data_IF_948343965038
#
_entry.id   IF_948343965038
#
_cell.length_a   1.000
_cell.length_b   1.000
_cell.length_c   1.000
_cell.angle_alpha   90.00
_cell.angle_beta   90.00
_cell.angle_gamma   90.00
#
_symmetry.space_group_name_H-M   'P 1'
#
loop_
_entity.id
_entity.type
_entity.pdbx_description
1 polymer ?
#
# COMPACT_ATOMS: atom_id res chain seq x y z
N UNK A 1 21.83 11.30 -6.66
CA UNK A 1 23.27 10.18 -6.36
C UNK A 1 24.19 11.38 -6.07
N UNK A 2 24.80 12.15 -6.92
CA UNK A 2 25.91 13.43 -7.24
C UNK A 2 25.27 13.93 -5.70
N UNK A 3 24.94 14.49 -5.23
CA UNK A 3 24.52 15.04 -3.62
C UNK A 3 24.61 14.04 -2.54
N UNK A 4 25.40 12.58 -2.40
CA UNK A 4 24.99 11.44 -1.60
C UNK A 4 24.14 11.55 -1.02
N UNK A 5 22.99 11.43 -2.08
CA UNK A 5 21.45 11.02 -1.26
C UNK A 5 21.70 9.22 -1.40
N UNK A 6 21.51 8.74 0.12
CA UNK A 6 21.39 7.15 -0.17
C UNK A 6 20.18 6.66 0.07
N UNK A 7 19.13 7.08 0.32
CA UNK A 7 17.75 7.01 0.47
C UNK A 7 17.07 7.75 -0.72
N UNK A 8 15.92 7.33 -1.23
CA UNK A 8 14.62 7.93 -2.19
C UNK A 8 14.11 7.58 -0.96
N UNK A 9 12.96 8.05 -0.55
CA UNK A 9 11.61 7.81 -0.35
C UNK A 9 10.77 8.43 -1.76
N UNK A 10 9.62 7.62 -2.31
CA UNK A 10 8.69 8.28 -3.27
C UNK A 10 7.50 8.09 -2.28
N UNK A 11 6.83 9.06 -2.13
CA UNK A 11 5.86 9.61 -1.46
C UNK A 11 4.93 10.33 -2.75
N UNK A 12 3.29 9.85 -2.44
CA UNK A 12 2.24 10.05 -2.93
C UNK A 12 0.80 10.01 -1.85
N UNK A 13 0.19 10.78 -2.29
CA UNK A 13 -1.55 10.81 -2.04
C UNK A 13 -2.05 8.81 -2.25
N UNK A 14 -1.49 8.32 -3.42
CA UNK A 14 -1.51 7.21 -3.32
C UNK A 14 -0.31 6.83 -4.44
N UNK A 15 0.75 6.19 -4.06
CA UNK A 15 1.55 6.04 -5.02
C UNK A 15 0.95 4.78 -6.05
N UNK A 16 0.44 3.97 -5.91
CA UNK A 16 0.23 3.04 -6.43
C UNK A 16 -0.60 3.41 -7.93
N UNK A 17 -1.32 4.28 -7.63
CA UNK A 17 -1.91 5.08 -8.59
C UNK A 17 -1.30 6.09 -9.77
N UNK A 18 0.25 6.17 -9.71
CA UNK A 18 1.08 6.68 -10.40
C UNK A 18 1.05 6.15 -12.18
N UNK A 19 0.80 6.97 -12.81
CA UNK A 19 0.52 7.08 -14.49
C UNK A 19 -1.18 6.85 -14.84
N UNK A 20 -2.24 6.94 -14.00
CA UNK A 20 -3.57 6.54 -14.15
C UNK A 20 -4.21 7.68 -15.10
N UNK A 21 -3.36 9.10 -14.36
CA UNK A 21 -3.75 10.39 -15.30
C UNK A 21 -3.00 10.49 -16.75
N UNK A 22 -2.48 10.08 -16.97
CA UNK A 22 -1.45 9.65 -18.41
C UNK A 22 -1.98 8.58 -18.81
N UNK A 23 -3.30 7.81 -18.67
CA UNK A 23 -3.74 6.51 -19.00
C UNK A 23 -2.34 5.77 -19.78
N UNK A 24 -1.23 5.31 -18.43
CA UNK A 24 -0.34 4.92 -18.84
C UNK A 24 0.73 4.87 -19.99
N UNK A 25 0.71 6.12 -20.35
CA UNK A 25 1.33 6.30 -21.93
C UNK A 25 2.80 6.13 -22.29
N UNK A 26 3.29 5.48 -22.69
CA UNK A 26 4.60 5.57 -23.51
C UNK A 26 5.34 6.47 -23.45
N UNK A 27 6.63 7.17 -22.86
CA UNK A 27 7.33 8.35 -22.90
C UNK A 27 8.77 7.46 -23.06
N UNK A 28 9.88 8.10 -22.78
CA UNK A 28 11.36 8.19 -22.81
C UNK A 28 12.04 8.52 -21.34
N UNK A 29 12.98 7.41 -20.87
CA UNK A 29 13.63 7.84 -20.02
C UNK A 29 15.06 7.47 -19.97
N UNK A 30 15.68 8.54 -19.84
CA UNK A 30 17.48 8.02 -20.38
C UNK A 30 17.58 7.24 -22.00
N UNK A 31 17.04 7.90 -22.75
CA UNK A 31 16.72 7.05 -24.49
C UNK A 31 16.20 5.71 -24.49
N UNK A 32 15.73 5.61 -23.09
CA UNK A 32 14.69 4.08 -23.14
C UNK A 32 13.16 4.58 -22.70
N UNK A 33 12.19 3.33 -23.84
CA UNK A 33 11.27 3.45 -23.59
C UNK A 33 10.63 2.87 -22.42
N UNK A 34 10.19 3.69 -21.60
CA UNK A 34 9.00 3.87 -20.74
C UNK A 34 7.69 4.08 -20.36
N UNK A 35 6.70 2.95 -20.07
CA UNK A 35 5.68 3.27 -19.48
C UNK A 35 5.56 3.92 -18.36
N UNK A 36 4.52 5.23 -18.38
CA UNK A 36 4.17 5.53 -17.26
C UNK A 36 3.00 4.97 -15.93
N UNK A 37 3.88 3.74 -15.55
CA UNK A 37 3.81 2.53 -14.76
C UNK A 37 4.11 2.81 -13.48
N UNK A 38 3.61 2.26 -12.43
CA UNK A 38 4.18 1.60 -11.22
C UNK A 38 5.10 0.76 -11.32
N UNK A 39 5.61 0.04 -11.59
CA UNK A 39 6.34 -1.25 -11.94
C UNK A 39 7.73 -0.75 -12.70
N UNK A 40 7.02 0.02 -13.80
CA UNK A 40 8.34 0.62 -14.72
C UNK A 40 9.03 1.67 -14.21
N UNK A 41 8.07 2.85 -13.50
CA UNK A 41 9.19 3.30 -12.16
C UNK A 41 9.90 3.26 -11.15
N UNK A 42 9.40 1.68 -10.62
CA UNK A 42 10.54 0.97 -9.69
C UNK A 42 11.64 0.72 -10.40
N UNK A 43 11.66 0.04 -12.00
CA UNK A 43 12.45 -0.49 -12.79
C UNK A 43 13.71 0.52 -13.04
N UNK A 44 13.50 1.89 -13.24
CA UNK A 44 13.89 2.44 -13.24
C UNK A 44 14.88 3.00 -12.15
N UNK A 45 13.63 3.78 -11.21
CA UNK A 45 14.54 4.15 -9.97
C UNK A 45 15.35 3.02 -9.10
N UNK A 46 15.05 2.11 -9.33
CA UNK A 46 15.96 0.77 -9.03
C UNK A 46 17.72 0.78 -9.48
N UNK A 47 17.68 1.42 -11.08
CA UNK A 47 18.71 1.65 -11.54
C UNK A 47 19.84 2.74 -11.35
N UNK A 48 19.14 3.62 -10.13
CA UNK A 48 20.33 4.32 -9.83
C UNK A 48 20.48 3.88 -8.66
N UNK A 49 20.53 2.73 -8.17
CA UNK A 49 21.54 2.43 -7.03
C UNK A 49 21.51 3.05 -6.16
N UNK A 50 19.82 3.16 -5.35
CA UNK A 50 19.91 3.58 -3.94
C UNK A 50 19.30 3.19 -3.31
N UNK A 51 18.99 3.09 -2.27
CA UNK A 51 17.80 2.84 -1.44
C UNK A 51 16.40 3.34 -1.77
N UNK A 52 15.25 2.67 -2.31
CA UNK A 52 13.81 3.28 -3.34
C UNK A 52 13.10 2.77 -2.15
N UNK A 53 12.10 3.25 -1.66
CA UNK A 53 11.03 3.28 -0.48
C UNK A 53 10.11 3.68 -1.28
N UNK A 54 9.05 2.82 -1.18
CA UNK A 54 7.76 2.85 -1.78
C UNK A 54 6.52 3.32 -0.42
N UNK A 55 6.15 4.86 -0.11
CA UNK A 55 5.12 4.65 0.49
C UNK A 55 3.76 5.08 -0.23
N UNK A 56 2.92 5.14 0.66
CA UNK A 56 1.26 4.91 0.55
C UNK A 56 1.02 4.05 -0.84
N UNK A 57 0.82 2.82 -0.74
CA UNK A 57 1.04 1.67 -1.61
C UNK A 57 -0.28 1.65 -1.76
N UNK A 58 -1.65 2.00 -2.15
CA UNK A 58 -2.80 1.18 -2.49
C UNK A 58 -3.05 -0.24 -2.65
N UNK A 59 -3.95 -1.42 -2.08
CA UNK A 59 -3.67 -2.67 -2.62
C UNK A 59 -4.26 -2.55 -3.82
N UNK A 60 -3.81 -2.40 -4.98
CA UNK A 60 -4.64 -2.92 -6.34
C UNK A 60 -3.70 -4.01 -6.78
N UNK A 61 -4.46 -4.79 -7.59
CA UNK A 61 -3.66 -5.63 -7.86
C UNK A 61 -2.78 -6.25 -8.52
N UNK A 62 -2.33 -4.43 -9.42
CA UNK A 62 -0.78 -4.34 -9.87
C UNK A 62 0.20 -4.12 -8.94
N UNK A 63 -0.21 -3.87 -7.82
CA UNK A 63 0.73 -3.56 -6.57
C UNK A 63 1.98 -5.05 -6.61
N UNK A 64 1.07 -6.70 -6.59
CA UNK A 64 1.62 -7.52 -6.52
C UNK A 64 2.69 -7.80 -7.76
N UNK A 65 2.84 -6.91 -8.87
CA UNK A 65 3.61 -7.07 -10.21
C UNK A 65 5.21 -5.90 -9.63
N UNK A 66 5.15 -5.42 -8.20
CA UNK A 66 6.01 -4.98 -7.80
C UNK A 66 6.81 -6.06 -6.71
N UNK A 67 6.27 -6.37 -6.45
CA UNK A 67 7.43 -7.71 -5.29
C UNK A 67 8.10 -8.62 -5.43
N UNK A 68 8.30 -8.80 -7.26
CA UNK A 68 9.22 -9.59 -7.63
C UNK A 68 10.51 -8.48 -7.29
N UNK A 69 10.17 -7.31 -7.83
CA UNK A 69 11.02 -6.26 -7.75
C UNK A 69 12.04 -5.75 -6.48
N UNK A 70 11.11 -5.88 -5.74
CA UNK A 70 11.92 -6.06 -4.29
C UNK A 70 12.72 -7.55 -3.69
N UNK A 71 12.52 -8.58 -4.37
CA UNK A 71 13.04 -9.90 -4.04
C UNK A 71 14.10 -9.89 -4.74
N UNK A 72 14.27 -9.05 -5.92
CA UNK A 72 15.15 -9.10 -7.19
C UNK A 72 15.99 -7.80 -6.25
N UNK A 73 16.00 -7.21 -4.90
CA UNK A 73 16.90 -6.15 -4.80
C UNK A 73 16.90 -4.41 -5.44
N UNK A 74 16.02 -4.52 -6.63
CA UNK A 74 15.86 -3.00 -7.27
C UNK A 74 15.03 -2.11 -6.72
N UNK A 75 14.55 -2.49 -5.51
CA UNK A 75 13.75 -1.34 -4.60
C UNK A 75 13.69 -2.27 -3.10
N UNK A 76 13.63 -1.65 -2.06
CA UNK A 76 14.06 -1.98 -0.84
C UNK A 76 12.58 -2.92 -0.41
N UNK A 77 12.81 -4.05 0.06
CA UNK A 77 11.82 -5.02 0.40
C UNK A 77 10.95 -4.72 1.40
N UNK A 78 9.97 -3.44 1.41
CA UNK A 78 9.09 -2.70 2.02
C UNK A 78 7.82 -2.21 1.70
N UNK A 79 6.97 -2.50 1.95
CA UNK A 79 5.27 -2.05 1.43
C UNK A 79 4.60 -1.53 2.42
N UNK A 80 4.49 -0.16 2.22
CA UNK A 80 3.27 0.29 3.22
C UNK A 80 1.83 0.27 2.57
N UNK A 81 1.20 -0.26 3.15
CA UNK A 81 -0.18 -0.52 2.40
C UNK A 81 -1.05 -0.33 3.23
N UNK A 82 -1.73 0.92 3.27
CA UNK A 82 -2.89 1.49 3.97
C UNK A 82 -3.91 0.53 4.35
N UNK A 83 -4.55 -0.42 5.03
CA UNK A 83 -5.66 -1.26 4.66
C UNK A 83 -6.96 -0.86 5.26
N UNK A 84 -6.57 0.11 6.00
CA UNK A 84 -7.56 0.88 7.30
C UNK A 84 -8.97 0.47 7.78
N UNK A 85 -9.17 -0.89 7.45
CA UNK A 85 -10.08 -2.12 8.28
C UNK A 85 -9.66 -3.29 7.67
N UNK A 86 -10.44 -3.98 8.16
CA UNK A 86 -10.52 -6.01 7.65
C UNK A 86 -11.73 -5.93 7.53
N UNK A 87 -13.14 -5.90 8.43
CA UNK A 87 -13.98 -6.44 8.11
C UNK A 87 -14.66 -5.57 6.65
N UNK A 88 -15.27 -6.31 6.10
CA UNK A 88 -16.18 -6.44 4.96
C UNK A 88 -17.07 -4.94 4.82
N UNK A 89 -17.75 -4.96 5.78
CA UNK A 89 -18.95 -3.83 6.07
C UNK A 89 -18.26 -2.54 6.12
N UNK A 90 -17.20 -2.81 7.29
CA UNK A 90 -16.57 -1.64 7.61
C UNK A 90 -16.11 -1.34 5.90
N UNK A 91 -14.82 -1.84 5.31
CA UNK A 91 -14.48 -1.17 4.28
C UNK A 91 -15.60 -0.37 3.29
N UNK A 92 -16.71 -1.47 3.23
CA UNK A 92 -17.47 -0.85 2.29
C UNK A 92 -18.06 0.73 2.80
N UNK A 93 -18.41 0.56 4.11
CA UNK A 93 -18.75 2.13 4.54
C UNK A 93 -17.30 3.13 4.16
N UNK A 94 -16.52 2.82 4.28
CA UNK A 94 -15.19 3.39 4.19
C UNK A 94 -14.96 3.32 2.55
N UNK A 95 -16.21 3.44 1.98
CA UNK A 95 -15.31 3.20 0.27
C UNK A 95 -14.44 2.35 -0.50
N UNK A 96 -13.56 1.71 0.18
CA UNK A 96 -12.40 0.87 0.05
C UNK A 96 -13.09 -0.76 -0.95
N UNK A 97 -12.52 -1.00 -2.08
CA UNK A 97 -12.63 -2.09 -2.39
C UNK A 97 -12.17 -3.42 -1.71
N UNK A 98 -11.47 -3.47 -1.15
CA UNK A 98 -10.97 -4.33 -0.32
C UNK A 98 -11.60 -5.43 0.68
N UNK A 99 -11.39 -6.63 0.70
CA UNK A 99 -11.61 -7.28 1.66
C UNK A 99 -10.62 -8.00 2.23
N UNK A 100 -11.09 -8.15 3.52
CA UNK A 100 -9.92 -8.57 4.92
C UNK A 100 -9.32 -9.91 4.50
N UNK A 101 -10.24 -10.88 3.67
CA UNK A 101 -9.68 -12.69 3.72
C UNK A 101 -8.88 -12.44 2.37
N UNK A 102 -8.75 -11.80 1.16
CA UNK A 102 -8.39 -11.73 0.37
C UNK A 102 -7.00 -10.57 0.34
N UNK A 103 -6.81 -10.10 1.21
CA UNK A 103 -5.91 -9.40 2.43
C UNK A 103 -4.53 -10.53 3.20
N UNK A 104 -5.35 -11.27 3.72
CA UNK A 104 -4.71 -12.22 4.24
C UNK A 104 -3.78 -13.28 2.57
N UNK A 105 -4.63 -13.33 2.08
CA UNK A 105 -4.24 -14.59 0.99
C UNK A 105 -3.14 -13.41 0.22
N UNK A 106 -3.15 -12.20 0.00
CA UNK A 106 -2.27 -11.28 -0.70
C UNK A 106 -0.93 -11.43 0.52
N UNK A 107 -0.91 -10.83 1.26
CA UNK A 107 0.07 -10.75 2.23
C UNK A 107 0.89 -11.91 2.34
N UNK A 108 0.26 -13.60 2.32
CA UNK A 108 0.75 -14.69 2.32
C UNK A 108 1.75 -15.03 1.23
N UNK A 109 0.99 -14.36 -0.09
CA UNK A 109 1.63 -14.68 -1.50
C UNK A 109 2.35 -13.17 -1.42
N UNK A 110 2.49 -12.22 -0.91
CA UNK A 110 3.30 -11.61 -0.96
C UNK A 110 4.80 -11.99 -0.10
N UNK A 111 4.74 -12.72 1.06
CA UNK A 111 5.75 -13.21 1.78
C UNK A 111 6.70 -13.96 1.28
N UNK A 112 5.72 -15.16 0.37
CA UNK A 112 6.26 -16.25 -0.53
C UNK A 112 7.17 -15.39 -1.75
N UNK A 113 6.74 -14.80 -2.07
CA UNK A 113 7.50 -13.67 -3.17
C UNK A 113 8.54 -13.12 -2.62
N UNK A 114 8.65 -12.46 -1.49
CA UNK A 114 9.85 -11.75 -1.11
C UNK A 114 9.99 -11.92 0.27
N UNK A 115 10.21 -12.61 0.73
CA UNK A 115 10.84 -13.66 2.11
C UNK A 115 11.13 -12.77 2.69
N UNK A 116 11.92 -11.78 2.66
CA UNK A 116 12.36 -10.82 3.94
C UNK A 116 11.37 -8.85 3.62
N UNK A 117 10.51 -9.51 2.96
CA UNK A 117 9.24 -8.19 2.95
C UNK A 117 8.89 -7.75 4.09
N UNK A 118 9.41 -6.51 4.73
CA UNK A 118 8.22 -5.56 5.78
C UNK A 118 7.38 -4.85 5.26
N UNK A 119 5.87 -5.50 5.65
CA UNK A 119 4.87 -5.11 5.63
C UNK A 119 4.38 -4.12 6.89
N UNK A 120 4.03 -2.62 6.36
CA UNK A 120 3.71 -1.72 7.14
C UNK A 120 2.19 -1.22 6.82
N UNK A 121 1.48 -1.47 7.49
CA UNK A 121 -0.13 -0.83 7.33
C UNK A 121 -0.43 0.28 8.61
N UNK A 122 -1.80 0.72 8.14
CA UNK A 122 -2.41 1.67 8.79
C UNK A 122 -3.79 1.34 8.88
N UNK A 123 -4.71 1.35 10.18
CA UNK A 123 -5.97 0.97 10.46
C UNK A 123 -6.70 2.12 11.18
N UNK A 124 -7.89 1.99 10.97
CA UNK A 124 -8.63 3.21 11.84
C UNK A 124 -9.85 2.12 12.85
N UNK A 125 -9.99 2.89 14.03
CA UNK A 125 -10.82 2.16 14.63
C UNK A 125 -11.73 3.17 15.16
N UNK A 126 -12.82 2.73 15.72
CA UNK A 126 -14.18 3.17 15.89
C UNK A 126 -14.76 4.53 14.93
N UNK A 127 -14.86 3.16 13.78
CA UNK A 127 -15.45 4.07 12.33
C UNK A 127 -16.98 3.87 12.80
N UNK A 128 -17.65 5.27 12.61
CA UNK A 128 -18.98 5.24 12.39
C UNK A 128 -19.86 4.07 11.97
N UNK A 129 -20.87 3.74 13.39
CA UNK A 129 -21.48 2.32 12.86
C UNK A 129 -20.45 0.94 13.13
N UNK A 130 -19.54 1.04 13.59
CA UNK A 130 -18.29 -0.01 13.91
C UNK A 130 -19.08 -0.55 15.42
N UNK A 131 -18.88 -2.12 14.97
CA UNK A 131 -19.66 -2.30 16.00
C UNK A 131 -18.25 -3.34 17.14
N UNK A 132 -18.69 -3.84 18.18
CA UNK A 132 -17.32 -4.65 18.67
C UNK A 132 -17.42 -5.99 18.28
N UNK A 133 -18.12 -6.75 17.53
CA UNK A 133 -17.58 -7.84 16.93
C UNK A 133 -17.10 -7.18 15.44
N UNK A 134 -16.99 -6.58 15.09
CA UNK A 134 -16.41 -6.21 13.71
C UNK A 134 -15.42 -4.94 14.48
N UNK A 135 -14.81 -4.78 15.11
CA UNK A 135 -13.71 -4.48 15.63
C UNK A 135 -12.85 -6.06 16.68
N UNK A 136 -13.32 -6.69 16.77
CA UNK A 136 -12.57 -8.02 17.61
C UNK A 136 -12.07 -8.52 16.00
N UNK A 137 -13.15 -8.45 14.99
CA UNK A 137 -12.63 -8.96 13.44
C UNK A 137 -10.96 -8.90 13.25
N UNK A 138 -11.44 -7.43 13.33
CA UNK A 138 -9.86 -6.59 13.03
C UNK A 138 -8.35 -7.09 13.98
N UNK A 139 -8.81 -7.36 14.95
CA UNK A 139 -8.02 -8.11 16.02
C UNK A 139 -7.26 -8.73 15.23
N UNK A 140 -8.60 -9.87 15.28
CA UNK A 140 -8.06 -11.44 14.62
C UNK A 140 -7.15 -11.32 13.36
N UNK A 141 -7.91 -10.11 12.29
CA UNK A 141 -7.07 -10.24 11.26
C UNK A 141 -5.40 -9.86 11.05
N UNK A 142 -5.31 -8.81 12.84
CA UNK A 142 -4.14 -8.62 12.77
C UNK A 142 -2.90 -9.42 13.58
N UNK A 143 -3.93 -10.71 14.25
CA UNK A 143 -2.89 -11.71 14.83
C UNK A 143 -2.38 -12.49 13.64
N UNK A 144 -3.69 -12.87 12.46
CA UNK A 144 -3.50 -13.72 11.10
C UNK A 144 -2.57 -13.25 10.82
N UNK A 145 -2.35 -12.01 10.79
CA UNK A 145 -1.79 -11.05 8.94
C UNK A 145 -0.09 -10.94 9.61
N UNK A 146 0.32 -10.77 10.97
CA UNK A 146 1.31 -10.75 11.54
C UNK A 146 2.32 -9.66 11.14
N UNK A 147 1.29 -8.43 10.50
CA UNK A 147 2.34 -7.30 10.13
C UNK A 147 3.56 -6.70 10.83
N UNK A 148 4.73 -6.25 10.12
CA UNK A 148 6.01 -6.09 10.79
C UNK A 148 5.57 -4.74 11.60
N UNK A 149 4.40 -3.73 11.20
CA UNK A 149 4.39 -2.29 11.81
C UNK A 149 3.00 -2.13 11.39
N UNK A 150 2.28 -1.56 12.38
CA UNK A 150 1.32 -1.52 12.49
C UNK A 150 0.87 -0.21 13.28
N UNK A 151 0.16 1.25 12.29
CA UNK A 151 -0.65 2.07 13.37
C UNK A 151 -2.04 2.13 13.11
N UNK A 152 -2.61 2.40 14.58
CA UNK A 152 -3.59 2.35 14.62
C UNK A 152 -4.32 3.98 14.92
N UNK A 153 -5.44 4.69 14.36
CA UNK A 153 -5.86 5.88 14.42
C UNK A 153 -7.24 5.64 15.14
N UNK A 154 -7.82 6.69 16.07
CA UNK A 154 -9.04 6.54 16.46
C UNK A 154 -10.03 7.59 15.37
N UNK A 155 -10.81 6.99 15.04
CA UNK A 155 -11.26 7.95 13.50
C UNK A 155 -11.58 9.56 14.48
N UNK A 156 -11.78 10.33 13.91
CA UNK A 156 -11.95 11.88 13.92
C UNK A 156 -12.60 12.61 13.03
N UNK A 157 -13.83 13.32 13.25
CA UNK A 157 -14.55 13.40 12.26
C UNK A 157 -14.20 15.11 12.05
N UNK A 158 -14.13 14.97 10.35
CA UNK A 158 -13.81 15.97 9.46
C UNK A 158 -15.03 16.78 8.88
N UNK A 159 -14.82 17.71 9.01
CA UNK A 159 -15.76 18.83 8.27
C UNK A 159 -16.13 18.15 6.86
N UNK A 160 -17.84 17.89 6.38
CA UNK A 160 -17.83 17.66 5.35
C UNK A 160 -17.36 16.18 4.29
N UNK A 161 -17.19 15.44 5.62
CA UNK A 161 -16.79 13.98 5.54
C UNK A 161 -18.10 13.17 5.17
N UNK A 162 -18.33 12.60 4.39
CA UNK A 162 -19.60 11.49 4.38
C UNK A 162 -19.68 10.58 5.43
N UNK A 163 -18.34 10.59 5.92
CA UNK A 163 -18.70 9.05 6.96
C UNK A 163 -19.08 9.94 8.51
N UNK A 164 -19.35 11.38 8.41
CA UNK A 164 -20.24 11.77 9.71
C UNK A 164 -21.87 11.72 9.83
N UNK A 165 -22.10 11.45 8.35
CA UNK A 165 -23.60 11.26 8.42
C UNK A 165 -24.11 9.73 8.74
N UNK A 166 -22.90 9.22 8.79
CA UNK A 166 -23.09 7.81 9.41
C UNK A 166 -23.77 7.51 10.92
N UNK A 167 -24.37 6.20 11.05
CA UNK A 167 -25.42 6.64 12.70
C UNK A 167 -24.06 5.72 13.44
#
# INVERSE_FOLDING_TARGET
KAAGVKELLVISQDTAAYGVDKRYKLDFACGRPVHTKLIDLCRELGRLDLWTRLHYVYPYPHVDDIVPLMAEGLILPYLDVPFQHAHPRILKLMKRPACGEKNLERIAAWRRACPDITIRSTFIVGFPGETEAEFEYLLDFLREAELDRVGCFAYSPVDGAAANDLP
#
